data_IF_740025080889
#
_entry.id   IF_740025080889
#
_cell.length_a   1.000
_cell.length_b   1.000
_cell.length_c   1.000
_cell.angle_alpha   90.00
_cell.angle_beta   90.00
_cell.angle_gamma   90.00
#
_symmetry.space_group_name_H-M   'P 1'
#
loop_
_entity.id
_entity.type
_entity.pdbx_description
1 polymer ?
#
# COMPACT_ATOMS: atom_id res chain seq x y z
N UNK A 1 -5.51 22.11 -9.43
CA UNK A 1 -5.57 21.48 -7.61
C UNK A 1 -7.04 21.08 -6.90
N UNK A 2 -8.10 22.05 -7.78
CA UNK A 2 -8.95 22.01 -7.29
C UNK A 2 -9.87 20.70 -7.56
N UNK A 3 -9.66 20.54 -9.29
CA UNK A 3 -10.85 20.07 -9.61
C UNK A 3 -10.66 18.18 -9.69
N UNK A 4 -9.54 17.80 -9.02
CA UNK A 4 -9.46 16.16 -8.60
C UNK A 4 -10.51 16.10 -6.95
N UNK A 5 -9.77 16.88 -6.20
CA UNK A 5 -10.46 16.77 -4.86
C UNK A 5 -11.71 17.49 -4.84
N UNK A 6 -12.29 18.08 -6.10
CA UNK A 6 -13.86 18.24 -6.18
C UNK A 6 -14.34 17.17 -7.29
N UNK A 7 -14.03 16.62 -8.02
CA UNK A 7 -14.63 15.50 -9.02
C UNK A 7 -14.90 14.23 -7.74
N UNK A 8 -13.74 13.31 -7.22
CA UNK A 8 -13.65 12.17 -6.02
C UNK A 8 -14.30 13.03 -4.57
N UNK A 9 -14.43 13.86 -4.81
CA UNK A 9 -14.57 14.74 -3.53
C UNK A 9 -13.41 13.93 -1.89
N UNK A 10 -13.88 14.65 -0.95
CA UNK A 10 -13.38 14.06 0.62
C UNK A 10 -13.99 12.62 0.41
N UNK A 11 -15.30 12.04 0.53
CA UNK A 11 -15.71 10.41 0.34
C UNK A 11 -14.54 9.68 -0.37
N UNK A 12 -13.90 10.13 -2.10
CA UNK A 12 -12.83 9.04 -2.46
C UNK A 12 -11.62 8.88 -1.84
N UNK A 13 -11.24 10.36 -1.21
CA UNK A 13 -10.06 10.34 -0.50
C UNK A 13 -9.99 9.12 1.13
N UNK A 14 -11.23 9.49 1.56
CA UNK A 14 -11.86 8.76 2.84
C UNK A 14 -11.54 7.42 2.49
N UNK A 15 -12.05 6.87 1.48
CA UNK A 15 -12.35 5.61 0.82
C UNK A 15 -10.96 5.11 0.61
N UNK A 16 -10.36 5.83 0.29
CA UNK A 16 -8.74 5.11 -0.20
C UNK A 16 -7.77 5.26 1.01
N UNK A 17 -7.82 6.32 1.91
CA UNK A 17 -7.33 5.65 3.55
C UNK A 17 -7.67 5.07 4.32
N UNK A 18 -9.16 4.36 4.11
CA UNK A 18 -9.50 3.15 4.57
C UNK A 18 -8.73 1.61 3.96
N UNK A 19 -8.75 1.88 2.29
CA UNK A 19 -7.87 0.88 1.74
C UNK A 19 -6.51 0.85 2.08
N UNK A 20 -6.03 2.08 2.59
CA UNK A 20 -4.59 1.45 2.37
C UNK A 20 -3.83 1.35 4.15
N UNK A 21 -4.77 1.82 5.22
CA UNK A 21 -5.26 1.42 6.33
C UNK A 21 -6.02 0.30 6.87
N UNK A 22 -6.40 -0.54 6.00
CA UNK A 22 -6.67 -2.02 6.10
C UNK A 22 -5.70 -3.00 5.54
N UNK A 23 -5.02 -2.26 4.35
CA UNK A 23 -3.92 -3.00 3.73
C UNK A 23 -2.82 -3.30 4.89
N UNK A 24 -2.27 -1.70 5.67
CA UNK A 24 -1.27 -1.87 6.56
C UNK A 24 -1.14 -2.64 8.05
N UNK A 25 -2.94 -2.55 8.43
CA UNK A 25 -3.46 -3.34 9.09
C UNK A 25 -3.09 -5.18 9.21
N UNK A 26 -3.01 -5.79 7.93
CA UNK A 26 -3.10 -7.08 7.29
C UNK A 26 -2.05 -7.17 7.26
N UNK A 27 -0.65 -6.63 6.64
CA UNK A 27 0.43 -6.94 6.48
C UNK A 27 1.04 -6.70 7.96
N UNK A 28 0.96 -6.17 8.64
CA UNK A 28 1.82 -5.94 10.10
C UNK A 28 1.13 -7.31 10.83
N UNK A 29 0.07 -7.54 11.05
CA UNK A 29 -0.25 -9.08 11.48
C UNK A 29 0.23 -10.12 10.61
N UNK A 30 0.03 -10.38 9.80
CA UNK A 30 1.38 -11.17 8.33
C UNK A 30 2.69 -11.08 9.74
N UNK A 31 3.33 -10.11 9.34
CA UNK A 31 4.69 -9.75 9.79
C UNK A 31 4.91 -10.38 11.30
N UNK A 32 3.84 -10.14 12.04
CA UNK A 32 3.58 -10.67 13.55
C UNK A 32 3.60 -11.93 13.72
N UNK A 33 3.02 -12.80 12.68
CA UNK A 33 2.34 -14.17 12.83
C UNK A 33 3.84 -15.03 11.58
N UNK A 34 4.11 -14.54 10.99
CA UNK A 34 5.46 -15.15 9.92
C UNK A 34 6.34 -15.32 10.74
N UNK A 35 6.63 -16.93 10.92
CA UNK A 35 7.42 -17.29 11.09
C UNK A 35 9.29 -17.56 10.40
N UNK A 36 8.91 -17.01 9.10
CA UNK A 36 9.75 -16.70 8.55
C UNK A 36 10.58 -15.57 8.31
N UNK A 37 11.85 -15.97 8.73
CA UNK A 37 12.12 -13.93 8.72
C UNK A 37 12.64 -13.69 7.54
N UNK A 38 12.78 -14.85 6.47
CA UNK A 38 12.92 -13.97 4.79
C UNK A 38 11.79 -13.23 4.62
N UNK A 39 10.86 -14.17 4.75
CA UNK A 39 9.43 -13.29 4.15
C UNK A 39 9.43 -12.06 5.04
N UNK A 40 9.31 -12.02 5.93
CA UNK A 40 8.93 -10.75 6.71
C UNK A 40 9.99 -9.82 6.34
N UNK A 41 11.35 -9.52 6.24
CA UNK A 41 11.75 -8.93 5.84
C UNK A 41 11.96 -8.10 4.51
N UNK A 42 11.01 -9.18 3.53
CA UNK A 42 10.59 -8.72 2.19
C UNK A 42 9.68 -8.05 2.04
N UNK A 43 8.81 -8.39 3.22
CA UNK A 43 7.77 -7.81 3.04
C UNK A 43 7.79 -6.42 3.70
N UNK A 44 8.23 -6.41 4.91
CA UNK A 44 8.63 -4.80 5.82
C UNK A 44 9.42 -3.96 4.50
N UNK A 45 10.18 -4.46 3.34
CA UNK A 45 11.10 -3.89 3.05
C UNK A 45 10.47 -3.37 1.70
N UNK A 46 8.56 -3.91 1.08
CA UNK A 46 8.06 -3.65 0.03
C UNK A 46 6.88 -2.38 1.11
N UNK A 47 6.55 -2.71 2.52
CA UNK A 47 6.16 -1.92 3.09
C UNK A 47 6.69 -0.28 2.93
N UNK A 48 8.12 -0.03 3.43
CA UNK A 48 8.79 0.78 3.63
C UNK A 48 8.69 1.33 2.03
N UNK A 49 8.81 1.06 0.57
CA UNK A 49 8.50 1.64 -0.49
C UNK A 49 7.18 2.17 -0.71
N UNK A 50 5.82 1.29 -0.14
CA UNK A 50 4.90 2.01 -0.41
C UNK A 50 4.65 3.61 0.69
N UNK A 51 5.17 3.42 1.56
CA UNK A 51 5.61 4.62 2.41
C UNK A 51 6.21 5.39 2.06
N UNK A 52 7.26 5.67 1.33
CA UNK A 52 7.98 6.21 0.57
C UNK A 52 6.56 6.87 -0.54
N UNK A 53 6.21 6.06 -1.49
CA UNK A 53 5.72 6.10 -2.14
C UNK A 53 4.48 7.19 -1.75
N UNK A 54 3.67 6.92 -0.84
CA UNK A 54 2.74 7.74 -0.28
C UNK A 54 2.91 8.98 -0.19
N UNK A 55 4.09 9.10 1.11
CA UNK A 55 4.83 10.46 1.45
C UNK A 55 4.90 11.33 -0.02
N UNK A 56 5.56 10.85 -0.96
CA UNK A 56 6.25 11.57 -2.33
C UNK A 56 4.72 12.20 -2.99
N UNK A 57 4.13 10.94 -3.04
CA UNK A 57 2.43 11.47 -3.40
C UNK A 57 1.52 12.39 -2.66
N UNK A 58 1.88 12.37 -1.22
CA UNK A 58 1.18 13.76 -0.86
C UNK A 58 1.97 15.62 -1.04
N UNK A 59 3.51 15.17 -1.00
CA UNK A 59 4.25 16.24 -1.51
C UNK A 59 4.32 16.50 -2.49
N UNK A 60 4.32 15.71 -3.66
CA UNK A 60 4.02 16.03 -5.26
C UNK A 60 3.09 15.68 -5.53
N UNK A 61 2.31 17.37 -5.49
CA UNK A 61 1.11 17.13 -5.25
C UNK A 61 -0.08 16.17 -6.37
N UNK A 62 -0.67 15.31 -6.22
CA UNK A 62 -2.19 14.30 -6.66
C UNK A 62 -1.44 14.03 -8.08
N UNK A 63 -0.91 13.00 -8.80
CA UNK A 63 -1.37 12.37 -9.51
C UNK A 63 -1.12 12.88 -11.24
N UNK A 64 -0.01 14.03 -10.68
CA UNK A 64 0.68 14.40 -11.95
C UNK A 64 1.03 13.64 -12.84
N UNK A 65 1.82 12.19 -12.04
CA UNK A 65 2.12 11.32 -13.25
C UNK A 65 1.59 10.04 -12.70
N UNK A 66 1.26 9.32 -13.60
CA UNK A 66 0.07 7.67 -13.66
C UNK A 66 0.82 6.93 -12.82
N UNK A 67 2.66 6.99 -12.88
CA UNK A 67 3.67 6.06 -12.96
C UNK A 67 3.51 5.60 -10.81
N UNK A 68 3.23 6.61 -9.76
CA UNK A 68 3.16 6.22 -8.87
C UNK A 68 2.41 5.72 -8.00
N UNK A 69 1.00 5.70 -8.97
CA UNK A 69 0.05 5.19 -8.30
C UNK A 69 -0.22 3.70 -8.78
N UNK A 70 0.55 3.80 -10.49
CA UNK A 70 0.42 1.82 -10.53
C UNK A 70 1.54 1.40 -9.88
N UNK A 71 2.64 2.00 -9.23
CA UNK A 71 3.94 1.39 -8.92
C UNK A 71 2.91 1.21 -7.22
N UNK A 72 2.27 1.84 -6.64
CA UNK A 72 1.54 1.47 -5.38
C UNK A 72 0.80 0.75 -5.32
N UNK A 73 -0.25 0.18 -6.51
CA UNK A 73 -1.00 -0.71 -6.67
C UNK A 73 -0.04 -1.74 -7.25
N UNK A 74 0.68 -1.91 -7.59
CA UNK A 74 1.51 -3.11 -8.05
C UNK A 74 2.37 -3.82 -6.34
N UNK A 75 3.13 -2.75 -6.21
CA UNK A 75 3.42 -3.26 -4.73
C UNK A 75 2.34 -4.08 -3.47
N UNK A 76 1.34 -2.95 -3.64
CA UNK A 76 -0.01 -3.68 -2.63
C UNK A 76 -0.09 -5.04 -2.99
N UNK A 77 -0.47 -5.00 -4.47
CA UNK A 77 -0.45 -6.11 -4.88
C UNK A 77 0.43 -7.48 -4.87
N UNK A 78 1.54 -7.76 -4.69
CA UNK A 78 2.92 -8.38 -4.49
C UNK A 78 2.97 -8.19 -3.29
N UNK A 79 2.57 -8.07 -2.12
CA UNK A 79 2.49 -7.59 -0.99
C UNK A 79 1.17 -8.80 -0.40
N UNK A 80 0.18 -8.59 -0.52
CA UNK A 80 -1.26 -9.22 -1.05
C UNK A 80 -0.76 -10.71 -1.24
N UNK A 81 0.02 -10.74 -2.56
CA UNK A 81 0.15 -12.41 -3.16
C UNK A 81 0.93 -13.04 -2.43
N UNK A 82 2.33 -12.29 -1.32
CA UNK A 82 2.92 -13.26 -0.45
C UNK A 82 2.01 -13.40 0.59
N UNK A 83 1.27 -13.08 1.08
CA UNK A 83 0.66 -13.10 2.51
C UNK A 83 -0.21 -14.17 2.03
N UNK A 84 -0.65 -14.78 1.05
CA UNK A 84 -1.83 -15.55 0.61
C UNK A 84 -1.12 -16.77 -0.08
N UNK A 85 -0.39 -16.77 -0.45
CA UNK A 85 1.14 -17.51 -0.73
C UNK A 85 1.08 -18.28 0.70
N UNK A 86 1.73 -17.40 1.32
CA UNK A 86 2.51 -17.68 2.71
C UNK A 86 1.54 -18.43 3.30
N UNK A 87 0.55 -18.26 3.33
CA UNK A 87 -0.93 -18.64 4.19
C UNK A 87 -1.35 -20.12 3.53
N UNK A 88 -1.50 -20.38 2.56
CA UNK A 88 -1.32 -21.63 1.88
C UNK A 88 -0.37 -22.45 1.91
N UNK A 89 0.50 -22.45 2.00
CA UNK A 89 1.56 -23.18 2.49
C UNK A 89 2.24 -23.38 3.77
N UNK A 90 1.34 -22.97 4.57
CA UNK A 90 1.43 -23.36 6.16
C UNK A 90 0.09 -23.96 6.56
#
# INVERSE_FOLDING_TARGET
>A
MITILFRTGVIGLIIFFIIIFRFFKLSINFIKECGNKKIRIYVASLLTIIIVILGMSFFDVVLERPFFGIFLWINMGLVISLIKIKKETN
#
